data_IF_621763286362
#
_entry.id   IF_621763286362
#
_cell.length_a   1.000
_cell.length_b   1.000
_cell.length_c   1.000
_cell.angle_alpha   90.00
_cell.angle_beta   90.00
_cell.angle_gamma   90.00
#
_symmetry.space_group_name_H-M   'P 1'
#
loop_
_entity.id
_entity.type
_entity.pdbx_description
1 polymer ?
#
# COMPACT_ATOMS: atom_id res chain seq x y z
N UNK A 1 14.92 -17.65 14.78
CA UNK A 1 13.41 -16.70 14.60
C UNK A 1 12.17 -17.19 14.81
N UNK A 2 11.25 -16.66 15.77
CA UNK A 2 10.12 -17.32 15.80
C UNK A 2 9.39 -17.12 14.55
N UNK A 3 9.10 -18.64 14.23
CA UNK A 3 7.76 -18.38 13.68
C UNK A 3 6.51 -18.30 14.02
N UNK A 4 5.36 -18.25 13.06
CA UNK A 4 4.04 -18.21 13.53
C UNK A 4 4.06 -19.24 14.39
N UNK A 5 3.76 -20.69 14.20
CA UNK A 5 3.52 -21.65 14.84
C UNK A 5 4.54 -21.30 16.16
N UNK A 6 5.82 -21.33 16.17
CA UNK A 6 6.36 -20.62 17.72
C UNK A 6 5.54 -20.06 18.31
N UNK A 7 5.05 -18.97 18.11
CA UNK A 7 4.72 -17.74 18.27
C UNK A 7 3.00 -18.37 19.38
N UNK A 8 2.49 -19.09 18.55
CA UNK A 8 0.85 -19.77 18.63
C UNK A 8 1.43 -20.69 19.75
N UNK A 9 2.36 -21.57 20.02
CA UNK A 9 2.68 -22.44 21.08
C UNK A 9 3.15 -21.70 22.26
N UNK A 10 3.61 -20.53 22.16
CA UNK A 10 4.07 -19.97 22.90
C UNK A 10 3.07 -19.05 23.89
N UNK A 11 2.37 -18.95 22.98
CA UNK A 11 0.99 -18.58 23.89
C UNK A 11 0.50 -18.79 25.16
N UNK A 12 0.05 -17.77 26.46
CA UNK A 12 -0.41 -18.85 27.33
C UNK A 12 -1.25 -19.85 27.32
N UNK A 13 -2.44 -19.94 26.34
CA UNK A 13 -3.20 -20.78 25.96
C UNK A 13 -3.20 -22.13 25.57
N UNK A 14 -1.71 -22.16 25.40
CA UNK A 14 -0.98 -23.07 24.15
C UNK A 14 -1.97 -24.84 24.88
N UNK A 15 -1.42 -24.84 26.30
CA UNK A 15 -2.06 -26.53 26.91
C UNK A 15 -3.40 -26.39 26.82
N UNK A 16 -4.10 -25.75 26.85
CA UNK A 16 -5.92 -25.96 26.30
C UNK A 16 -6.40 -25.65 25.01
N UNK A 17 -5.43 -25.40 24.32
CA UNK A 17 -5.15 -25.76 22.49
C UNK A 17 -4.97 -27.10 22.07
N UNK A 18 -4.40 -28.00 22.81
CA UNK A 18 -4.03 -29.55 22.90
C UNK A 18 -5.26 -30.26 22.86
N UNK A 19 -6.30 -29.61 24.02
CA UNK A 19 -7.18 -30.75 23.51
C UNK A 19 -8.79 -29.70 23.50
N UNK A 20 -8.42 -28.76 22.66
CA UNK A 20 -9.26 -27.70 22.02
C UNK A 20 -8.77 -26.55 21.37
N UNK A 21 -8.69 -27.27 19.68
CA UNK A 21 -8.04 -26.44 19.18
C UNK A 21 -8.60 -25.15 18.69
N UNK A 22 -9.83 -24.83 19.08
CA UNK A 22 -10.55 -23.30 19.11
C UNK A 22 -10.49 -22.71 20.27
N UNK A 23 -10.13 -22.85 21.45
CA UNK A 23 -9.53 -22.21 22.23
C UNK A 23 -9.43 -20.75 22.01
N UNK A 24 -10.10 -19.72 22.76
CA UNK A 24 -10.85 -19.30 23.73
C UNK A 24 -12.47 -19.93 23.43
N UNK A 25 -12.78 -20.58 22.71
CA UNK A 25 -14.14 -21.03 22.31
C UNK A 25 -14.14 -22.58 22.48
N UNK A 26 -15.47 -22.87 23.08
CA UNK A 26 -15.70 -24.00 22.95
C UNK A 26 -15.79 -25.04 22.38
N UNK A 27 -16.36 -25.38 21.30
CA UNK A 27 -15.65 -25.67 20.00
C UNK A 27 -15.70 -24.88 18.49
N UNK A 28 -15.21 -25.72 17.06
CA UNK A 28 -15.25 -25.34 16.15
C UNK A 28 -16.59 -24.76 15.67
N UNK A 29 -17.65 -25.10 15.66
CA UNK A 29 -18.86 -24.84 15.65
C UNK A 29 -19.17 -23.58 16.15
N UNK A 30 -18.87 -23.09 17.55
CA UNK A 30 -19.14 -21.67 18.25
C UNK A 30 -17.97 -20.35 18.25
N UNK A 31 -16.90 -21.27 17.28
CA UNK A 31 -15.65 -20.42 17.07
C UNK A 31 -16.65 -19.86 15.50
N UNK A 32 -16.63 -20.43 14.69
CA UNK A 32 -17.52 -20.09 13.29
C UNK A 32 -18.57 -19.35 13.56
N UNK A 33 -19.62 -19.07 14.13
CA UNK A 33 -20.81 -18.75 14.59
C UNK A 33 -19.75 -17.20 15.52
N UNK A 34 -19.33 -17.37 16.45
CA UNK A 34 -18.32 -15.87 16.67
C UNK A 34 -17.61 -15.46 15.89
N UNK A 35 -16.89 -15.60 14.89
CA UNK A 35 -16.46 -15.46 13.40
C UNK A 35 -17.22 -14.56 12.72
N UNK A 36 -18.34 -14.72 12.21
CA UNK A 36 -19.30 -14.65 11.45
C UNK A 36 -20.18 -13.38 12.26
N UNK A 37 -20.26 -13.23 13.62
CA UNK A 37 -21.02 -12.70 14.36
C UNK A 37 -20.06 -11.31 14.46
N UNK A 38 -18.60 -11.79 14.70
CA UNK A 38 -17.76 -10.21 14.14
C UNK A 38 -17.34 -9.64 13.23
N UNK A 39 -17.89 -10.45 11.86
CA UNK A 39 -17.67 -9.89 10.64
C UNK A 39 -18.72 -9.62 9.86
N UNK A 40 -19.59 -9.80 10.64
CA UNK A 40 -21.35 -9.22 10.12
C UNK A 40 -21.70 -7.86 10.02
N UNK A 41 -20.85 -7.08 10.72
CA UNK A 41 -21.95 -5.63 10.74
C UNK A 41 -22.45 -5.00 11.59
N UNK A 42 -22.66 -6.22 12.20
CA UNK A 42 -24.22 -5.78 13.68
C UNK A 42 -23.56 -5.09 14.35
N UNK A 43 -24.44 -3.87 14.57
CA UNK A 43 -23.90 -3.24 16.18
C UNK A 43 -23.90 -4.02 17.37
N UNK A 44 -23.00 -3.84 18.62
CA UNK A 44 -23.64 -4.83 19.74
C UNK A 44 -24.47 -4.61 20.14
N UNK A 45 -25.79 -3.65 20.25
CA UNK A 45 -27.19 -3.82 20.30
C UNK A 45 -27.55 -5.35 19.27
N UNK A 46 -27.25 -5.35 18.39
CA UNK A 46 -28.22 -6.37 17.44
C UNK A 46 -27.90 -7.88 17.76
N UNK A 47 -26.32 -7.46 18.19
CA UNK A 47 -25.46 -9.04 18.44
C UNK A 47 -25.99 -9.10 19.96
N UNK A 48 -26.32 -8.68 21.04
CA UNK A 48 -27.13 -8.60 22.02
C UNK A 48 -28.22 -9.13 22.11
N UNK A 49 -28.85 -8.44 20.89
CA UNK A 49 -30.35 -9.07 20.88
C UNK A 49 -30.62 -10.53 20.19
N UNK A 50 -29.59 -10.72 19.36
CA UNK A 50 -29.18 -12.12 18.89
C UNK A 50 -28.82 -13.23 19.29
N UNK A 51 -28.13 -12.82 20.52
CA UNK A 51 -27.57 -13.45 21.45
C UNK A 51 -28.88 -14.20 22.41
N UNK A 52 -29.87 -12.87 22.93
CA UNK A 52 -30.80 -13.48 23.59
C UNK A 52 -31.84 -14.07 23.28
N UNK A 53 -32.14 -14.40 21.92
CA UNK A 53 -33.21 -14.99 20.98
C UNK A 53 -33.01 -16.73 21.96
N UNK A 54 -34.21 -17.05 22.26
CA UNK A 54 -34.44 -18.58 23.34
C UNK A 54 -33.76 -19.68 22.74
N UNK A 55 -33.76 -19.70 21.41
CA UNK A 55 -32.94 -20.93 20.39
C UNK A 55 -31.51 -20.40 20.77
N UNK A 56 -30.84 -19.51 20.38
CA UNK A 56 -29.86 -19.12 20.73
C UNK A 56 -29.58 -19.64 22.23
N UNK A 57 -29.92 -18.86 23.23
CA UNK A 57 -29.56 -18.78 24.73
C UNK A 57 -29.49 -20.49 24.99
N UNK A 58 -30.19 -21.42 24.75
CA UNK A 58 -30.72 -22.39 24.43
C UNK A 58 -29.10 -23.56 24.19
N UNK A 59 -28.29 -22.86 23.33
CA UNK A 59 -26.86 -23.33 22.60
C UNK A 59 -25.89 -22.59 24.59
N UNK A 60 -24.99 -23.61 24.68
CA UNK A 60 -23.90 -23.35 25.63
C UNK A 60 -22.46 -22.83 25.01
N UNK A 61 -22.61 -21.81 24.14
CA UNK A 61 -21.65 -20.80 24.24
C UNK A 61 -20.94 -20.24 25.18
N UNK A 62 -19.54 -20.13 25.12
CA UNK A 62 -18.60 -19.11 26.01
C UNK A 62 -18.99 -17.93 26.12
N UNK A 63 -19.88 -17.11 25.48
CA UNK A 63 -20.34 -15.92 25.42
C UNK A 63 -22.02 -15.91 25.36
N UNK A 64 -21.90 -15.01 26.24
CA UNK A 64 -23.44 -14.14 26.36
C UNK A 64 -23.89 -12.75 25.91
N UNK A 65 -23.01 -12.05 25.65
CA UNK A 65 -22.82 -10.62 25.33
C UNK A 65 -21.84 -10.24 24.20
N UNK A 66 -22.07 -9.21 23.39
CA UNK A 66 -21.36 -9.00 22.31
C UNK A 66 -19.97 -8.53 22.73
N UNK A 67 -19.47 -7.58 24.17
CA UNK A 67 -18.43 -7.44 24.62
C UNK A 67 -17.84 -8.77 25.61
N UNK A 68 -18.67 -9.23 25.71
CA UNK A 68 -17.66 -11.11 26.11
C UNK A 68 -17.55 -11.54 24.70
N UNK A 69 -18.15 -11.37 23.65
CA UNK A 69 -17.21 -11.99 22.82
C UNK A 69 -16.22 -11.08 22.17
N UNK A 70 -15.95 -9.59 22.20
CA UNK A 70 -15.12 -8.91 22.38
C UNK A 70 -14.00 -9.34 23.25
N UNK A 71 -13.94 -9.91 24.72
CA UNK A 71 -13.22 -9.85 25.14
C UNK A 71 -12.64 -11.71 24.85
N UNK A 72 -13.11 -12.52 24.25
CA UNK A 72 -12.48 -13.69 23.89
C UNK A 72 -12.02 -13.69 22.93
N UNK A 73 -11.96 -12.71 22.01
CA UNK A 73 -11.34 -12.24 20.76
C UNK A 73 -10.44 -11.52 21.01
N UNK A 74 -9.92 -10.97 21.97
CA UNK A 74 -8.51 -9.96 22.75
C UNK A 74 -8.01 -11.25 23.23
N UNK A 75 -8.21 -12.54 23.46
CA UNK A 75 -7.49 -13.47 24.07
C UNK A 75 -6.67 -14.21 23.30
N UNK A 76 -7.50 -14.07 21.55
CA UNK A 76 -6.13 -14.52 20.65
C UNK A 76 -5.28 -14.03 20.41
N UNK A 77 -4.23 -14.37 19.73
CA UNK A 77 -2.90 -14.07 19.11
C UNK A 77 -3.03 -12.62 18.47
N UNK A 78 -2.47 -11.76 18.60
CA UNK A 78 -2.34 -10.44 18.77
C UNK A 78 -1.74 -9.90 17.48
N UNK A 79 -2.04 -9.30 16.00
CA UNK A 79 -1.63 -9.09 15.32
C UNK A 79 -0.53 -7.59 15.50
N UNK A 80 0.12 -7.27 14.61
CA UNK A 80 0.38 -5.58 14.50
C UNK A 80 -0.18 -4.43 14.80
N UNK A 81 0.42 -4.08 16.64
CA UNK A 81 -0.74 -3.36 17.13
C UNK A 81 -0.28 -2.31 16.85
N UNK A 82 -1.79 -1.09 16.74
CA UNK A 82 -1.56 0.16 16.12
C UNK A 82 -0.99 1.56 17.41
N UNK A 83 -0.48 2.25 17.01
CA UNK A 83 0.09 3.29 17.59
C UNK A 83 -0.47 4.98 17.24
N UNK A 84 -0.13 5.90 17.75
CA UNK A 84 -0.62 7.13 17.04
C UNK A 84 0.33 8.09 17.71
N UNK A 85 0.62 9.11 16.51
CA UNK A 85 1.18 10.05 16.69
C UNK A 85 0.66 11.43 16.37
N UNK A 86 1.05 12.75 17.31
CA UNK A 86 0.79 13.69 16.61
C UNK A 86 1.47 14.45 16.22
N UNK A 87 0.84 15.00 14.83
CA UNK A 87 1.58 15.63 13.36
C UNK A 87 1.76 17.34 13.84
N UNK A 88 3.02 17.57 13.52
CA UNK A 88 3.04 19.17 13.82
C UNK A 88 3.48 19.85 12.39
N UNK A 89 2.49 20.85 11.56
CA UNK A 89 2.53 21.38 10.54
C UNK A 89 3.08 22.72 10.54
N UNK A 90 3.62 23.24 10.01
CA UNK A 90 4.08 24.81 9.67
C UNK A 90 2.59 25.47 9.42
N UNK A 91 1.51 25.70 9.05
CA UNK A 91 0.18 26.20 8.81
C UNK A 91 -0.94 25.38 10.03
N UNK A 92 -1.32 26.44 10.65
CA UNK A 92 -2.25 25.88 11.59
C UNK A 92 -3.71 25.21 10.57
N UNK A 93 -4.13 24.05 11.16
CA UNK A 93 -5.01 23.51 10.97
C UNK A 93 -6.19 23.42 12.39
N UNK A 94 -7.26 23.65 11.94
CA UNK A 94 -8.58 23.23 12.38
C UNK A 94 -9.08 22.63 13.53
N UNK A 95 -8.27 21.56 13.35
CA UNK A 95 -7.64 20.13 14.62
C UNK A 95 -6.55 19.87 14.89
N UNK A 96 -6.36 19.35 16.02
CA UNK A 96 -4.72 18.92 16.15
C UNK A 96 -4.99 17.70 15.49
N UNK A 97 -3.72 17.26 14.60
CA UNK A 97 -3.57 16.20 13.74
C UNK A 97 -3.28 14.72 14.31
N UNK A 98 -3.28 13.78 14.28
CA UNK A 98 -2.89 12.80 14.40
C UNK A 98 -2.75 11.84 13.31
N UNK A 99 -1.98 11.06 13.74
CA UNK A 99 -1.92 10.00 12.39
C UNK A 99 -1.84 8.52 13.15
N UNK A 100 -2.81 7.49 13.13
CA UNK A 100 -3.16 5.92 13.76
C UNK A 100 -1.95 5.21 12.55
N UNK A 101 -1.08 4.60 12.81
CA UNK A 101 -0.04 3.31 12.35
C UNK A 101 0.29 2.22 12.93
N UNK A 102 0.33 1.71 11.90
CA UNK A 102 1.12 0.47 12.58
C UNK A 102 2.73 0.14 12.42
N UNK A 103 3.45 -0.56 13.07
CA UNK A 103 4.57 -0.90 12.87
C UNK A 103 4.67 -1.84 11.31
N UNK A 104 5.42 -1.07 10.52
CA UNK A 104 5.59 -1.33 9.32
C UNK A 104 6.61 -3.06 8.91
N UNK A 105 7.60 -3.24 9.92
CA UNK A 105 8.10 -4.21 10.05
C UNK A 105 7.40 -5.19 10.55
N UNK A 106 6.72 -5.03 11.39
CA UNK A 106 5.80 -6.09 12.31
C UNK A 106 4.12 -6.64 11.44
N UNK A 107 4.19 -5.58 10.52
CA UNK A 107 3.40 -5.97 9.30
C UNK A 107 3.47 -6.73 7.93
N UNK A 108 4.85 -6.40 7.74
CA UNK A 108 5.91 -7.42 7.01
C UNK A 108 5.78 -8.86 7.16
N UNK A 109 6.72 -8.88 9.05
CA UNK A 109 6.29 -10.18 9.46
C UNK A 109 5.05 -10.61 9.39
N UNK A 110 4.06 -10.05 9.90
CA UNK A 110 2.68 -11.08 9.88
C UNK A 110 2.29 -11.30 8.31
N UNK A 111 2.73 -10.37 7.50
CA UNK A 111 2.56 -10.79 6.43
C UNK A 111 2.97 -12.18 6.00
N UNK A 112 4.59 -12.09 6.16
CA UNK A 112 5.91 -13.60 6.00
C UNK A 112 4.57 -14.88 6.75
N UNK A 113 4.50 -14.67 7.80
CA UNK A 113 3.80 -15.23 8.47
C UNK A 113 2.77 -16.19 8.89
N UNK A 114 1.90 -15.19 7.64
CA UNK A 114 0.39 -15.76 7.44
C UNK A 114 -0.01 -17.11 6.96
N UNK A 115 -1.07 -17.62 7.83
CA UNK A 115 -0.98 -18.87 7.13
C UNK A 115 -1.78 -18.78 5.73
N UNK A 116 -2.79 -18.13 5.43
CA UNK A 116 -3.37 -17.33 3.98
C UNK A 116 -2.50 -17.65 2.97
N UNK A 117 -0.71 -17.30 3.41
CA UNK A 117 0.22 -16.95 1.93
C UNK A 117 1.49 -18.12 2.26
N UNK A 118 0.80 -19.21 3.49
CA UNK A 118 2.01 -20.56 3.62
C UNK A 118 2.63 -21.25 1.83
N UNK A 119 3.84 -20.97 1.93
CA UNK A 119 4.29 -21.65 0.81
C UNK A 119 3.76 -20.52 -0.43
N UNK A 120 3.87 -19.67 -0.28
CA UNK A 120 3.17 -18.76 -1.66
C UNK A 120 4.12 -17.27 -1.12
N UNK A 121 4.87 -17.11 -0.03
CA UNK A 121 6.11 -15.87 0.02
C UNK A 121 8.01 -16.58 -0.59
N UNK A 122 7.92 -15.89 -1.70
CA UNK A 122 9.03 -16.20 -2.34
C UNK A 122 10.38 -15.40 -1.90
N UNK A 123 11.95 -15.73 -1.57
CA UNK A 123 12.90 -14.82 -1.36
C UNK A 123 14.09 -14.85 -2.10
N UNK A 124 13.50 -15.15 -3.38
CA UNK A 124 14.74 -15.53 -4.37
C UNK A 124 13.93 -15.12 -5.79
N UNK A 125 14.58 -13.81 -6.42
CA UNK A 125 14.37 -13.63 -7.88
C UNK A 125 14.38 -15.08 -8.77
N UNK A 126 13.61 -14.91 -10.06
CA UNK A 126 14.18 -16.49 -10.90
C UNK A 126 13.96 -15.68 -12.03
N UNK A 127 14.59 -15.89 -13.23
CA UNK A 127 14.50 -15.62 -14.46
C UNK A 127 13.80 -17.50 -14.90
N UNK A 128 12.73 -17.09 -15.93
CA UNK A 128 11.93 -18.30 -15.92
C UNK A 128 12.32 -17.80 -17.83
N UNK A 129 12.62 -19.33 -18.15
CA UNK A 129 12.11 -19.44 -19.95
C UNK A 129 11.25 -20.15 -20.30
N UNK A 130 10.48 -20.11 -21.88
CA UNK A 130 9.80 -20.60 -22.34
C UNK A 130 10.21 -22.26 -22.83
N UNK A 131 11.57 -21.64 -23.37
CA UNK A 131 12.61 -22.86 -23.95
C UNK A 131 14.10 -22.58 -23.62
N UNK A 132 14.49 -23.86 -23.81
CA UNK A 132 16.23 -23.84 -23.38
C UNK A 132 16.96 -23.05 -24.07
N UNK A 133 16.85 -21.89 -25.60
CA UNK A 133 17.51 -21.25 -25.84
C UNK A 133 17.28 -19.75 -24.99
N UNK A 134 16.89 -19.33 -24.41
CA UNK A 134 16.38 -18.57 -23.48
C UNK A 134 16.11 -17.43 -24.23
N UNK A 135 15.29 -17.15 -24.90
CA UNK A 135 15.25 -16.01 -25.62
C UNK A 135 13.79 -15.55 -25.43
N UNK A 136 13.24 -16.28 -24.70
CA UNK A 136 11.53 -15.66 -24.63
C UNK A 136 12.04 -15.78 -23.03
N UNK A 137 11.31 -14.73 -22.12
CA UNK A 137 11.07 -14.49 -20.62
C UNK A 137 10.19 -14.73 -20.23
N UNK A 138 9.80 -15.67 -18.82
CA UNK A 138 8.31 -15.90 -18.59
C UNK A 138 7.79 -14.62 -17.12
N UNK A 139 6.67 -13.85 -17.39
CA UNK A 139 6.96 -12.90 -16.43
C UNK A 139 5.13 -12.81 -16.16
N UNK A 140 5.09 -13.99 -14.58
CA UNK A 140 3.93 -14.20 -13.70
C UNK A 140 3.93 -13.54 -12.68
N UNK A 141 5.17 -12.98 -12.32
CA UNK A 141 4.83 -12.44 -10.62
C UNK A 141 6.30 -11.46 -10.75
N UNK A 142 6.35 -10.10 -9.64
CA UNK A 142 7.37 -9.28 -9.56
C UNK A 142 8.98 -9.76 -9.26
N UNK A 143 8.64 -10.95 -8.74
CA UNK A 143 10.30 -11.71 -8.46
C UNK A 143 10.56 -12.35 -9.91
N UNK A 144 10.11 -12.33 -10.79
CA UNK A 144 10.15 -13.05 -12.14
C UNK A 144 10.60 -11.63 -13.50
N UNK A 145 10.65 -10.20 -12.75
CA UNK A 145 10.72 -9.55 -13.36
C UNK A 145 12.34 -8.92 -13.48
N UNK A 146 13.10 -8.33 -14.67
CA UNK A 146 14.13 -7.89 -14.46
C UNK A 146 14.10 -6.85 -13.17
N UNK A 147 13.33 -5.61 -12.66
CA UNK A 147 13.59 -5.12 -11.93
C UNK A 147 13.64 -5.52 -10.19
N UNK A 148 13.70 -7.10 -10.00
CA UNK A 148 13.40 -7.54 -8.75
C UNK A 148 15.14 -8.38 -8.79
N UNK A 149 15.49 -9.02 -10.26
CA UNK A 149 17.05 -9.01 -10.21
C UNK A 149 18.20 -7.65 -10.37
N UNK A 150 17.97 -6.69 -10.72
CA UNK A 150 18.51 -5.57 -10.72
C UNK A 150 18.87 -5.33 -9.13
N UNK A 151 17.70 -5.08 -8.32
CA UNK A 151 17.54 -4.62 -6.61
C UNK A 151 18.15 -5.86 -6.30
N UNK A 152 18.16 -6.83 -6.48
CA UNK A 152 18.27 -8.30 -5.26
C UNK A 152 20.30 -8.00 -5.98
N UNK A 153 20.19 -7.96 -7.26
CA UNK A 153 22.09 -7.51 -7.42
C UNK A 153 23.15 -6.45 -6.61
N UNK A 154 22.17 -5.54 -6.25
CA UNK A 154 22.84 -4.32 -5.96
C UNK A 154 22.66 -4.81 -4.53
N UNK A 155 22.39 -5.84 -3.68
CA UNK A 155 22.56 -6.01 -2.52
C UNK A 155 23.27 -6.77 -2.13
N UNK A 156 23.98 -6.32 -0.34
CA UNK A 156 24.85 -7.53 -0.20
C UNK A 156 24.90 -9.03 -0.46
N UNK A 157 26.29 -9.26 -0.66
CA UNK A 157 25.74 -10.97 -0.25
C UNK A 157 25.18 -11.84 0.60
N UNK A 158 24.48 -13.08 0.10
CA UNK A 158 23.56 -13.51 1.06
C UNK A 158 22.44 -12.34 1.36
N UNK A 159 22.00 -11.41 1.15
CA UNK A 159 21.01 -10.81 1.49
C UNK A 159 19.76 -10.88 0.82
N UNK A 160 18.93 -10.73 1.54
CA UNK A 160 17.14 -11.45 0.99
C UNK A 160 16.20 -10.53 0.40
N UNK A 161 15.98 -9.82 -0.61
CA UNK A 161 15.25 -8.69 -1.55
C UNK A 161 13.62 -8.63 -0.68
N UNK A 162 12.85 -7.96 -0.68
CA UNK A 162 11.54 -7.70 0.07
C UNK A 162 10.93 -6.44 -0.75
N UNK A 163 10.59 -6.99 -1.92
CA UNK A 163 9.97 -5.36 -2.28
C UNK A 163 8.69 -4.78 -1.72
N UNK A 164 8.43 -3.73 -0.53
CA UNK A 164 7.34 -3.40 0.13
C UNK A 164 6.90 -2.50 -1.46
N UNK A 165 5.03 -3.35 -1.20
CA UNK A 165 3.97 -2.59 -2.14
C UNK A 165 3.29 -1.16 -1.21
N UNK A 166 3.18 -0.56 -1.39
CA UNK A 166 2.54 0.23 -0.82
C UNK A 166 1.38 0.88 -1.72
N UNK A 167 -0.36 1.09 -1.26
CA UNK A 167 -1.02 1.83 -1.67
C UNK A 167 -2.05 3.00 -0.91
N UNK A 168 -2.81 3.77 -1.89
CA UNK A 168 -3.87 4.58 -0.54
C UNK A 168 -4.24 5.37 -1.45
N UNK A 169 -5.82 5.17 -1.17
CA UNK A 169 -7.22 6.10 -2.00
C UNK A 169 -7.37 6.59 -0.88
N UNK A 170 -7.64 7.82 -1.13
CA UNK A 170 -9.07 8.79 -0.30
C UNK A 170 -10.67 8.27 -0.13
N UNK A 171 -11.19 8.03 0.85
CA UNK A 171 -11.99 7.49 0.50
C UNK A 171 -13.56 7.92 0.99
N UNK A 172 -14.57 8.39 0.80
CA UNK A 172 -15.71 9.04 1.41
C UNK A 172 -16.07 7.66 2.53
N UNK A 173 -16.32 7.83 3.50
CA UNK A 173 -16.98 6.94 4.64
C UNK A 173 -18.34 7.00 4.95
N UNK A 174 -19.18 8.56 4.35
CA UNK A 174 -20.56 8.67 4.76
C UNK A 174 -20.69 9.63 3.53
N UNK A 175 -21.30 9.86 2.60
CA UNK A 175 -22.12 10.79 1.86
C UNK A 175 -23.09 11.85 2.59
N UNK A 176 -23.55 11.31 3.92
CA UNK A 176 -24.36 12.29 4.73
C UNK A 176 -23.21 13.51 5.84
N UNK A 177 -22.34 13.29 5.93
CA UNK A 177 -21.24 14.12 6.74
C UNK A 177 -19.69 14.62 6.19
N UNK A 178 -20.01 14.13 5.11
CA UNK A 178 -18.89 14.72 4.26
C UNK A 178 -17.31 13.79 4.90
N UNK A 179 -17.40 13.05 5.54
CA UNK A 179 -16.45 12.46 6.33
C UNK A 179 -15.22 11.40 5.78
N UNK A 180 -14.00 12.10 5.09
CA UNK A 180 -12.89 11.17 4.59
C UNK A 180 -12.07 10.27 5.11
N UNK A 181 -11.97 8.95 4.94
CA UNK A 181 -10.16 8.01 4.98
C UNK A 181 -9.45 8.37 4.15
N UNK A 182 -8.40 8.06 4.97
CA UNK A 182 -7.55 7.86 3.86
C UNK A 182 -6.29 6.86 4.26
N UNK A 183 -6.56 5.44 3.55
CA UNK A 183 -5.98 4.67 4.06
C UNK A 183 -4.56 4.08 3.60
N UNK A 184 -3.57 4.01 4.33
CA UNK A 184 -2.24 3.81 3.81
C UNK A 184 -2.57 2.24 3.79
N UNK A 185 -2.57 1.16 2.56
CA UNK A 185 -2.18 0.16 3.00
C UNK A 185 -0.65 -0.59 2.76
N UNK A 186 -0.25 -1.75 3.26
CA UNK A 186 1.28 -2.54 2.72
C UNK A 186 0.85 -4.12 2.40
N UNK A 187 1.92 -4.08 1.61
CA UNK A 187 1.71 -5.12 1.24
C UNK A 187 3.44 -6.13 0.53
N UNK A 188 4.00 -7.34 0.51
CA UNK A 188 4.76 -7.85 -0.04
C UNK A 188 4.74 -8.29 -1.84
N UNK A 189 5.58 -7.55 -2.04
CA UNK A 189 5.98 -7.72 -3.69
C UNK A 189 6.22 -9.48 -4.05
N UNK A 190 6.82 -10.32 -2.96
CA UNK A 190 7.32 -11.14 -2.88
C UNK A 190 6.17 -12.10 -2.41
N UNK A 191 4.95 -12.45 -2.01
CA UNK A 191 3.41 -12.86 -2.29
C UNK A 191 3.07 -13.09 -3.89
N UNK A 192 2.92 -14.62 -4.52
CA UNK A 192 2.69 -14.62 -5.42
C UNK A 192 1.36 -13.91 -5.89
N UNK A 193 1.63 -13.55 -7.28
CA UNK A 193 0.26 -13.02 -7.80
C UNK A 193 -1.18 -13.42 -7.53
N UNK A 194 -0.86 -14.93 -7.85
CA UNK A 194 -2.38 -15.97 -7.61
C UNK A 194 -2.99 -15.24 -6.34
N UNK A 195 -2.31 -15.40 -5.66
CA UNK A 195 -2.94 -14.82 -4.11
C UNK A 195 -3.28 -13.26 -3.78
N UNK A 196 -2.18 -12.82 -3.97
CA UNK A 196 -2.91 -11.03 -4.44
C UNK A 196 -4.04 -10.75 -5.23
N UNK A 197 -4.05 -11.49 -6.25
CA UNK A 197 -5.58 -11.22 -6.91
C UNK A 197 -6.81 -11.71 -6.59
N UNK A 198 -6.51 -12.86 -5.23
CA UNK A 198 -7.68 -13.52 -4.55
C UNK A 198 -8.10 -12.39 -3.55
N UNK A 199 -9.34 -11.32 -3.52
CA UNK A 199 -9.19 -10.42 -2.48
C UNK A 199 -10.06 -10.94 -1.35
N UNK A 200 -10.02 -12.57 -1.13
CA UNK A 200 -10.40 -13.19 0.15
C UNK A 200 -9.09 -13.17 1.00
N UNK A 201 -8.17 -13.32 0.25
CA UNK A 201 -6.55 -13.65 1.13
C UNK A 201 -6.05 -11.97 1.72
N UNK A 202 -6.13 -11.92 3.03
CA UNK A 202 -5.51 -10.90 3.43
C UNK A 202 -4.09 -10.47 3.11
N UNK A 203 -3.60 -10.26 2.02
CA UNK A 203 -2.51 -10.21 1.29
C UNK A 203 -1.98 -8.87 1.49
N UNK A 204 -2.96 -7.78 1.88
CA UNK A 204 -2.71 -6.52 2.29
C UNK A 204 -3.27 -6.03 3.86
N UNK A 205 -2.16 -5.82 4.50
CA UNK A 205 -2.56 -4.92 5.68
C UNK A 205 -2.56 -3.06 5.78
N UNK A 206 -4.05 -3.00 6.52
CA UNK A 206 -3.72 -1.15 6.56
C UNK A 206 -2.53 -0.67 7.61
N UNK A 207 -2.13 -0.19 7.09
CA UNK A 207 -0.68 0.07 7.32
C UNK A 207 -1.05 1.83 8.33
N UNK A 208 -1.84 2.47 8.12
CA UNK A 208 -2.38 3.68 8.41
C UNK A 208 -3.39 4.16 8.24
N UNK A 209 -3.68 4.91 9.07
CA UNK A 209 -5.03 5.74 8.56
C UNK A 209 -4.49 7.36 8.40
N UNK A 210 -4.20 8.02 7.28
CA UNK A 210 -3.55 8.80 6.88
C UNK A 210 -4.37 9.60 7.28
N UNK A 211 -3.77 11.74 8.19
CA UNK A 211 -4.71 12.53 8.19
C UNK A 211 -5.01 13.25 7.30
N UNK A 212 -6.48 13.74 7.22
CA UNK A 212 -7.44 14.78 6.35
C UNK A 212 -7.49 16.09 6.44
N UNK A 213 -5.99 17.21 6.47
CA UNK A 213 -6.45 18.30 6.95
C UNK A 213 -7.36 19.19 6.83
N UNK A 214 -7.97 20.10 7.30
CA UNK A 214 -8.73 21.01 7.01
C UNK A 214 -7.44 22.32 7.52
N UNK A 215 -6.63 22.98 6.12
CA UNK A 215 -5.63 23.83 6.82
C UNK A 215 -6.30 25.39 7.02
N UNK A 216 -6.09 26.51 8.07
CA UNK A 216 -6.79 27.86 8.32
C UNK A 216 -5.51 28.76 7.27
N UNK A 217 -5.37 28.29 6.38
CA UNK A 217 -4.56 29.56 5.56
C UNK A 217 -5.08 30.75 5.05
N UNK A 218 -4.73 31.88 5.03
CA UNK A 218 -5.62 32.76 4.20
C UNK A 218 -5.48 32.36 2.59
N UNK A 219 -4.56 32.41 2.14
CA UNK A 219 -3.68 31.66 0.67
C UNK A 219 -4.87 30.42 0.90
N UNK A 220 -5.95 30.54 -0.32
CA UNK A 220 -6.96 28.83 -0.46
C UNK A 220 -5.57 27.93 -1.40
N UNK A 221 -5.14 28.65 -2.51
CA UNK A 221 -4.44 27.88 -3.26
C UNK A 221 -3.36 27.17 -2.76
N UNK A 222 -2.82 27.07 -1.50
CA UNK A 222 -1.77 26.60 -0.60
C UNK A 222 -2.44 25.56 0.21
N UNK A 223 -3.67 25.52 0.52
CA UNK A 223 -4.11 24.03 0.74
C UNK A 223 -3.95 22.72 0.24
N UNK A 224 -4.07 22.97 -1.03
CA UNK A 224 -3.50 21.56 -1.44
C UNK A 224 -2.07 20.97 -1.55
N UNK A 225 -0.92 22.05 -1.80
CA UNK A 225 0.11 22.25 -1.17
C UNK A 225 0.43 21.67 0.26
N UNK A 226 0.01 22.02 1.34
CA UNK A 226 0.14 22.10 2.39
C UNK A 226 -0.45 20.54 2.92
N UNK A 227 -1.39 19.89 2.05
CA UNK A 227 -2.12 18.72 2.28
C UNK A 227 -0.87 17.89 1.74
N UNK A 228 -0.41 18.24 0.07
CA UNK A 228 0.65 17.26 -0.35
C UNK A 228 2.04 17.16 0.86
N UNK A 229 2.35 18.18 1.06
CA UNK A 229 3.58 18.50 2.58
C UNK A 229 3.32 17.26 3.54
N UNK A 230 2.11 17.33 4.06
CA UNK A 230 1.18 16.58 5.08
C UNK A 230 1.56 15.29 4.92
N UNK A 231 1.37 14.80 3.71
CA UNK A 231 1.08 13.38 2.86
C UNK A 231 2.60 12.63 3.10
N UNK A 232 3.32 13.51 2.38
CA UNK A 232 4.78 12.72 2.27
C UNK A 232 5.36 13.06 3.90
N UNK A 233 5.51 13.94 4.29
CA UNK A 233 5.92 14.04 5.86
C UNK A 233 5.20 12.48 6.71
N UNK A 234 3.92 12.49 6.87
CA UNK A 234 3.52 11.56 7.66
C UNK A 234 3.39 10.36 7.16
N UNK A 235 3.75 10.05 5.99
CA UNK A 235 3.80 8.53 5.34
C UNK A 235 5.48 8.59 5.88
N UNK A 236 6.58 9.67 5.38
CA UNK A 236 7.90 9.48 6.02
C UNK A 236 7.60 8.53 7.68
N UNK A 237 7.14 9.28 8.68
CA UNK A 237 7.22 8.45 9.94
C UNK A 237 6.71 7.29 9.59
N UNK A 238 5.84 7.07 9.02
CA UNK A 238 5.03 5.72 8.73
C UNK A 238 5.84 4.55 8.39
N UNK A 239 6.89 4.90 7.63
CA UNK A 239 7.69 3.86 6.65
C UNK A 239 9.02 3.99 7.41
N UNK A 240 9.55 4.68 8.31
CA UNK A 240 10.81 5.20 8.70
C UNK A 240 12.00 3.92 9.18
N UNK A 241 11.09 2.93 9.86
CA UNK A 241 11.11 1.19 9.60
C UNK A 241 12.16 0.54 8.68
N UNK A 242 10.72 0.90 7.46
CA UNK A 242 11.23 -0.22 6.71
C UNK A 242 12.44 1.09 5.67
N UNK A 243 12.62 2.35 5.33
CA UNK A 243 13.60 2.92 4.80
C UNK A 243 15.16 2.37 5.75
N UNK A 244 14.70 2.34 6.93
CA UNK A 244 16.14 1.92 7.82
C UNK A 244 16.72 0.23 7.58
N UNK A 245 15.26 -0.36 6.94
CA UNK A 245 16.11 -1.50 6.30
C UNK A 245 16.52 -1.79 5.43
N UNK A 246 15.54 -0.55 4.35
CA UNK A 246 16.02 -0.67 2.99
C UNK A 246 17.98 -0.28 2.81
N UNK A 247 18.47 0.58 3.64
CA UNK A 247 19.59 1.13 4.16
C UNK A 247 20.40 0.09 4.44
N UNK A 248 20.33 -0.38 5.56
CA UNK A 248 21.37 -1.17 5.88
C UNK A 248 21.01 -2.85 6.49
N UNK A 249 19.75 -2.87 5.84
CA UNK A 249 19.43 -4.54 6.00
C UNK A 249 18.17 -4.46 7.66
N UNK A 250 17.78 -5.63 7.48
CA UNK A 250 17.27 -5.89 9.07
C UNK A 250 16.85 -7.50 8.64
N UNK A 251 17.39 -8.28 9.98
CA UNK A 251 16.61 -9.74 10.39
C UNK A 251 15.54 -10.05 10.19
N UNK A 252 14.92 -10.55 9.64
CA UNK A 252 13.57 -11.06 9.52
C UNK A 252 13.93 -12.64 9.43
N UNK A 253 12.74 -13.38 10.34
CA UNK A 253 12.23 -14.90 9.90
C UNK A 253 11.47 -14.63 9.03
N UNK A 254 11.52 -15.97 8.39
CA UNK A 254 10.94 -16.85 6.85
C UNK A 254 9.83 -17.32 7.62
N UNK A 255 8.82 -18.51 6.83
CA UNK A 255 8.11 -18.99 7.07
C UNK A 255 8.44 -19.87 8.29
N UNK A 256 9.50 -20.38 7.97
CA UNK A 256 10.34 -22.05 8.63
C UNK A 256 10.85 -21.37 9.68
N UNK A 257 10.99 -20.23 10.00
CA UNK A 257 11.47 -19.66 11.45
C UNK A 257 13.41 -18.87 10.83
N UNK A 258 14.01 -19.96 10.31
CA UNK A 258 14.83 -19.33 9.99
C UNK A 258 15.41 -17.44 9.46
N UNK A 259 16.69 -16.96 10.16
CA UNK A 259 16.56 -15.68 9.89
C UNK A 259 17.55 -15.31 8.20
N UNK A 260 16.42 -14.08 8.39
CA UNK A 260 17.30 -13.65 6.69
C UNK A 260 17.44 -12.32 7.01
N UNK A 261 18.69 -11.70 6.19
CA UNK A 261 18.95 -10.13 5.99
C UNK A 261 18.41 -9.83 5.18
N UNK A 262 17.22 -9.24 5.50
CA UNK A 262 16.52 -8.68 4.04
C UNK A 262 16.46 -6.96 4.24
N UNK A 263 16.56 -6.58 3.14
CA UNK A 263 15.91 -5.16 2.85
C UNK A 263 14.99 -5.33 2.16
N UNK A 264 14.40 -3.69 2.42
CA UNK A 264 12.95 -3.37 1.55
C UNK A 264 12.86 -2.24 1.40
N UNK A 265 13.16 -2.14 -0.13
CA UNK A 265 12.77 -1.04 -1.41
C UNK A 265 11.56 -1.04 -1.55
N UNK A 266 10.91 0.33 -1.78
CA UNK A 266 9.65 0.54 -1.95
C UNK A 266 9.62 0.33 -3.53
N UNK A 267 9.26 -0.80 -4.23
CA UNK A 267 8.81 -1.03 -5.33
C UNK A 267 7.52 -1.37 -6.35
N UNK A 268 6.35 -0.69 -5.60
CA UNK A 268 5.26 -0.50 -6.01
C UNK A 268 4.62 0.56 -4.95
N UNK A 269 3.50 1.90 -5.58
CA UNK A 269 2.86 1.95 -5.23
C UNK A 269 1.43 2.38 -5.87
N UNK A 270 0.51 1.79 -5.49
CA UNK A 270 -0.34 1.67 -5.92
C UNK A 270 -1.70 2.86 -5.55
N UNK A 271 -1.90 3.72 -6.79
CA UNK A 271 -3.04 5.08 -6.21
C UNK A 271 -3.42 5.28 -7.94
N UNK A 272 -4.05 5.75 -7.77
CA UNK A 272 -4.88 6.93 -9.07
C UNK A 272 -3.91 7.96 -9.59
N UNK A 273 -4.38 8.35 -10.62
CA UNK A 273 -3.59 9.17 -11.33
C UNK A 273 -3.38 10.43 -10.67
N UNK A 274 -4.20 11.34 -9.95
CA UNK A 274 -3.91 12.57 -9.04
C UNK A 274 -3.08 12.58 -7.51
N UNK A 275 -3.35 10.86 -7.13
CA UNK A 275 -2.50 10.75 -5.93
C UNK A 275 -1.06 10.37 -6.65
N UNK A 276 -0.63 9.91 -7.98
CA UNK A 276 0.25 9.56 -8.19
C UNK A 276 1.30 10.90 -8.37
N UNK A 277 0.47 11.89 -8.64
CA UNK A 277 0.82 13.35 -9.16
C UNK A 277 1.55 13.89 -7.73
N UNK A 278 0.83 13.45 -6.99
CA UNK A 278 1.46 14.06 -4.98
C UNK A 278 2.30 13.21 -4.72
N UNK A 279 2.14 12.03 -5.27
CA UNK A 279 3.07 11.50 -4.74
C UNK A 279 4.72 11.67 -5.14
N UNK A 280 4.79 11.89 -6.79
CA UNK A 280 5.68 11.94 -7.76
C UNK A 280 6.29 13.67 -7.47
N UNK A 281 5.72 14.40 -6.89
CA UNK A 281 6.15 15.50 -6.52
C UNK A 281 6.21 16.57 -7.68
N UNK A 282 5.06 16.19 -8.66
CA UNK A 282 5.04 16.94 -9.62
C UNK A 282 3.66 17.80 -10.24
N UNK A 283 3.05 18.48 -10.68
CA UNK A 283 1.97 19.29 -11.19
C UNK A 283 1.10 18.22 -12.74
N UNK A 284 -0.14 18.50 -12.17
CA UNK A 284 -0.99 17.60 -13.27
C UNK A 284 -0.83 18.25 -14.77
N UNK A 285 0.38 18.70 -15.03
CA UNK A 285 0.40 19.31 -16.62
C UNK A 285 1.95 18.34 -16.82
N UNK A 286 2.02 17.09 -15.72
CA UNK A 286 3.46 16.74 -15.80
C UNK A 286 3.34 15.11 -15.79
N UNK A 287 4.32 14.48 -16.18
CA UNK A 287 4.27 12.64 -16.65
C UNK A 287 4.76 12.13 -14.61
N UNK A 288 3.88 11.50 -14.60
CA UNK A 288 4.20 11.06 -12.83
C UNK A 288 5.98 10.04 -13.15
N UNK A 289 6.20 9.44 -14.62
CA UNK A 289 7.13 8.31 -14.52
C UNK A 289 8.13 8.75 -15.68
N UNK A 290 7.74 10.29 -16.25
CA UNK A 290 8.89 10.36 -17.39
C UNK A 290 8.87 12.30 -17.09
N UNK A 291 10.22 12.67 -17.57
CA UNK A 291 9.82 13.96 -17.59
C UNK A 291 9.29 15.10 -18.73
N UNK A 292 8.34 14.19 -19.79
CA UNK A 292 7.09 14.72 -20.14
C UNK A 292 6.16 15.80 -19.96
N UNK A 293 5.97 16.32 -20.39
CA UNK A 293 4.74 17.45 -20.09
C UNK A 293 3.42 17.40 -20.79
N UNK A 294 2.50 17.85 -20.63
CA UNK A 294 0.92 17.76 -21.29
C UNK A 294 1.26 18.29 -22.30
N UNK A 295 1.91 19.15 -22.85
CA UNK A 295 2.48 19.99 -24.56
C UNK A 295 2.85 18.27 -25.01
N UNK A 296 3.78 17.53 -24.81
CA UNK A 296 4.41 16.27 -25.28
C UNK A 296 3.68 14.80 -24.99
N UNK A 297 2.52 14.52 -24.91
CA UNK A 297 1.96 13.28 -24.09
C UNK A 297 1.36 12.43 -25.63
N UNK A 298 2.06 13.10 -26.86
CA UNK A 298 1.38 13.03 -28.14
C UNK A 298 2.52 12.82 -28.69
N UNK A 299 3.80 13.30 -28.41
CA UNK A 299 5.18 13.51 -29.28
C UNK A 299 5.61 11.94 -29.31
N UNK A 300 6.07 11.18 -30.80
CA UNK A 300 6.33 9.88 -31.05
C UNK A 300 7.63 9.40 -30.19
N UNK A 301 8.51 10.63 -29.85
CA UNK A 301 9.71 10.58 -28.83
C UNK A 301 9.35 10.07 -27.26
N UNK A 302 10.10 9.60 -26.59
CA UNK A 302 10.02 9.39 -25.62
C UNK A 302 10.69 10.01 -24.88
N UNK A 303 10.11 10.75 -23.45
CA UNK A 303 10.80 11.59 -22.49
C UNK A 303 11.78 10.45 -21.75
N UNK A 304 12.78 11.17 -21.38
CA UNK A 304 13.51 10.52 -20.08
C UNK A 304 12.78 9.97 -18.78
N UNK A 305 12.87 9.19 -18.32
CA UNK A 305 12.38 9.16 -17.24
C UNK A 305 12.58 9.87 -15.61
N UNK A 306 11.20 9.96 -15.09
CA UNK A 306 11.17 11.11 -13.93
C UNK A 306 11.89 10.32 -12.66
N UNK A 307 13.43 10.72 -12.33
CA UNK A 307 14.39 9.96 -11.86
C UNK A 307 14.11 10.67 -10.13
N UNK A 308 14.27 10.03 -9.23
CA UNK A 308 14.64 10.36 -7.80
C UNK A 308 15.63 11.53 -7.60
N UNK A 309 16.95 11.04 -8.24
CA UNK A 309 17.66 11.98 -8.82
C UNK A 309 17.42 13.18 -9.29
N UNK A 310 16.86 13.22 -10.61
CA UNK A 310 16.39 14.39 -11.37
C UNK A 310 15.22 15.31 -10.45
N UNK A 311 14.46 15.30 -9.63
CA UNK A 311 13.83 15.49 -8.54
C UNK A 311 14.28 16.28 -7.83
N UNK A 312 15.47 15.26 -6.71
CA UNK A 312 16.42 16.11 -6.33
C UNK A 312 17.01 17.56 -6.39
N UNK A 313 17.65 17.04 -7.79
CA UNK A 313 18.54 18.07 -8.39
C UNK A 313 17.72 19.86 -8.48
N UNK A 314 16.01 19.17 -8.89
CA UNK A 314 15.18 20.33 -9.14
C UNK A 314 14.58 21.18 -7.90
N UNK A 315 14.41 20.14 -6.40
CA UNK A 315 14.03 20.83 -5.60
C UNK A 315 15.89 21.46 -4.84
N UNK A 316 16.40 21.20 -5.19
CA UNK A 316 17.80 21.65 -4.71
C UNK A 316 18.07 23.57 -5.57
N UNK A 317 17.16 23.14 -6.92
CA UNK A 317 17.46 24.63 -7.51
C UNK A 317 16.27 24.96 -6.89
N UNK A 318 15.17 25.38 -6.80
CA UNK A 318 14.19 25.89 -5.63
C UNK A 318 14.39 26.22 -4.64
N UNK A 319 14.84 25.23 -4.10
CA UNK A 319 15.78 25.83 -2.56
C UNK A 319 16.54 26.75 -2.56
N UNK A 320 17.21 27.32 -3.35
CA UNK A 320 18.43 28.11 -3.79
C UNK A 320 17.81 29.62 -4.39
N UNK A 321 17.11 29.09 -5.14
CA UNK A 321 16.14 30.37 -5.58
C UNK A 321 15.34 31.41 -4.74
N UNK A 322 14.46 30.73 -3.44
CA UNK A 322 13.77 31.27 -2.84
C UNK A 322 14.36 31.23 -1.30
N UNK A 323 15.52 31.00 -0.63
CA UNK A 323 15.53 30.92 0.55
C UNK A 323 15.01 30.44 1.52
N UNK A 324 13.48 29.44 1.18
CA UNK A 324 12.39 28.65 1.73
C UNK A 324 12.03 29.45 3.02
N UNK A 325 12.02 30.63 3.22
CA UNK A 325 11.55 31.29 3.94
C UNK A 325 10.07 31.36 4.03
N UNK A 326 9.53 31.68 2.74
CA UNK A 326 7.73 32.13 2.31
C UNK A 326 7.29 30.50 1.24
N UNK A 327 6.12 30.22 2.30
CA UNK A 327 6.04 29.52 1.09
C UNK A 327 5.03 29.12 -0.33
N UNK A 328 4.80 31.08 -0.28
CA UNK A 328 4.22 31.07 -1.54
C UNK A 328 5.19 31.54 -2.66
N UNK A 329 6.17 32.13 -2.19
CA UNK A 329 7.48 32.02 -3.05
C UNK A 329 8.26 30.88 -3.53
N UNK A 330 8.13 29.79 -2.69
CA UNK A 330 8.74 28.71 -2.74
C UNK A 330 7.53 27.86 -3.84
N UNK A 331 6.25 28.04 -3.95
CA UNK A 331 5.39 27.34 -4.66
C UNK A 331 5.08 27.84 -5.69
N UNK A 332 5.38 29.53 -6.49
CA UNK A 332 5.52 30.02 -7.27
C UNK A 332 7.16 29.52 -8.05
N UNK A 333 7.93 29.29 -7.00
CA UNK A 333 9.05 28.67 -8.29
C UNK A 333 9.43 27.26 -8.94
N UNK A 334 8.26 26.79 -7.78
CA UNK A 334 8.32 25.09 -8.17
C UNK A 334 7.25 24.82 -9.32
N UNK A 335 6.16 25.75 -9.82
CA UNK A 335 5.47 25.96 -10.63
C UNK A 335 6.60 25.68 -12.31
N UNK A 336 7.48 26.58 -12.13
CA UNK A 336 8.39 27.11 -13.50
C UNK A 336 9.25 25.30 -13.64
N UNK A 337 8.83 24.44 -12.68
CA UNK A 337 9.96 23.37 -12.83
C UNK A 337 8.81 22.07 -12.84
N UNK A 338 7.49 22.10 -13.30
CA UNK A 338 6.46 21.46 -12.78
C UNK A 338 6.40 20.58 -11.77
N UNK A 339 6.93 21.31 -10.31
CA UNK A 339 6.50 20.79 -9.14
C UNK A 339 5.27 21.26 -8.69
N UNK A 340 5.00 20.35 -7.29
CA UNK A 340 4.03 20.64 -6.71
C UNK A 340 3.66 21.47 -5.24
N UNK A 341 5.51 21.77 -5.20
CA UNK A 341 5.57 22.59 -3.64
C UNK A 341 5.84 21.21 -2.92
N UNK A 342 5.86 20.07 -2.69
CA UNK A 342 6.13 19.37 -1.80
C UNK A 342 7.89 19.59 -1.67
N UNK A 343 8.24 19.89 -0.72
CA UNK A 343 9.64 20.47 -0.27
C UNK A 343 10.55 18.85 0.12
N UNK A 344 10.09 17.91 0.69
CA UNK A 344 11.18 16.57 0.82
C UNK A 344 10.39 15.47 1.15
N UNK A 345 10.30 14.67 -0.33
CA UNK A 345 9.37 14.08 -0.61
C UNK A 345 9.50 12.11 0.19
N UNK A 346 9.08 11.63 0.28
CA UNK A 346 9.54 10.59 1.94
C UNK A 346 10.01 9.80 1.00
N UNK A 347 10.32 9.36 0.03
CA UNK A 347 10.98 8.23 -0.96
C UNK A 347 12.04 8.61 -1.08
N UNK A 348 12.49 9.81 -1.22
CA UNK A 348 14.12 10.68 -1.71
C UNK A 348 15.10 9.90 -0.07
N UNK A 349 14.94 9.60 0.65
CA UNK A 349 16.13 8.81 2.16
C UNK A 349 15.14 7.58 1.23
N UNK A 350 14.63 6.75 0.73
CA UNK A 350 14.37 5.28 0.74
C UNK A 350 15.34 4.56 -0.28
N UNK A 351 16.19 3.65 0.24
CA UNK A 351 17.33 3.24 -0.19
C UNK A 351 16.69 2.03 -1.61
N UNK A 352 17.22 2.69 -2.81
CA UNK A 352 16.51 1.82 -4.10
C UNK A 352 15.08 2.11 -4.10
N UNK A 353 14.46 3.01 -3.90
CA UNK A 353 13.16 3.78 -4.16
C UNK A 353 13.81 4.72 -5.67
N UNK A 354 12.32 4.19 -6.96
CA UNK A 354 12.99 4.94 -7.76
C UNK A 354 11.16 5.18 -8.02
N UNK A 355 11.10 6.64 -8.15
CA UNK A 355 9.56 7.12 -8.46
C UNK A 355 8.97 6.64 -9.50
N UNK A 356 9.70 7.08 -10.69
CA UNK A 356 9.61 6.63 -12.52
C UNK A 356 9.48 5.08 -12.34
N UNK A 357 10.09 4.38 -10.99
CA UNK A 357 10.19 2.37 -10.99
C UNK A 357 8.41 1.89 -10.58
N UNK A 358 8.33 2.42 -9.25
CA UNK A 358 7.55 2.17 -8.44
C UNK A 358 6.04 2.60 -8.79
N UNK A 359 6.16 3.90 -9.24
CA UNK A 359 4.49 4.65 -9.96
C UNK A 359 4.37 3.52 -10.89
N UNK A 360 3.21 2.81 -10.61
CA UNK A 360 2.89 2.05 -11.94
C UNK A 360 1.71 2.88 -12.93
N UNK A 361 1.44 2.69 -13.90
CA UNK A 361 0.23 3.27 -14.61
C UNK A 361 -0.82 3.06 -14.30
N UNK A 362 -1.87 3.76 -14.19
CA UNK A 362 -3.06 3.48 -13.42
C UNK A 362 -4.08 3.02 -14.43
N UNK A 363 -4.12 1.45 -14.83
CA UNK A 363 -5.13 0.89 -15.26
C UNK A 363 -6.42 1.53 -16.03
N UNK A 364 -7.36 1.96 -15.29
CA UNK A 364 -7.96 2.62 -15.36
C UNK A 364 -8.25 4.19 -16.35
N UNK A 365 -7.15 4.54 -16.01
CA UNK A 365 -7.54 6.06 -16.61
C UNK A 365 -6.26 5.60 -18.30
N UNK A 366 -5.13 4.79 -17.86
CA UNK A 366 -3.97 5.22 -18.90
C UNK A 366 -4.41 3.71 -19.78
N UNK A 367 -4.74 2.71 -19.88
CA UNK A 367 -5.04 1.86 -20.43
C UNK A 367 -6.76 2.36 -21.07
N UNK A 368 -7.59 1.87 -20.54
CA UNK A 368 -9.23 1.84 -21.19
C UNK A 368 -9.59 3.75 -21.89
N UNK A 369 -8.60 4.64 -21.25
CA UNK A 369 -9.03 5.85 -21.81
C UNK A 369 -8.05 5.92 -23.16
N UNK A 370 -7.20 5.44 -23.44
CA UNK A 370 -6.10 5.04 -24.34
C UNK A 370 -6.98 4.18 -25.81
N UNK A 371 -7.42 3.14 -25.05
CA UNK A 371 -8.03 2.90 -26.22
C UNK A 371 -9.15 3.38 -26.42
N UNK A 372 -10.24 4.22 -25.80
CA UNK A 372 -11.13 4.99 -26.80
C UNK A 372 -10.77 5.95 -27.06
N UNK A 373 -9.40 6.39 -26.68
CA UNK A 373 -8.84 8.09 -27.67
C UNK A 373 -8.00 7.72 -28.49
N UNK A 374 -7.64 6.52 -28.73
CA UNK A 374 -6.64 6.35 -30.03
C UNK A 374 -7.06 4.92 -30.40
N UNK A 375 -6.95 3.24 -29.77
CA UNK A 375 -7.15 2.32 -30.61
C UNK A 375 -8.56 2.13 -31.47
N UNK A 376 -9.44 2.47 -30.75
CA UNK A 376 -10.86 2.01 -31.29
C UNK A 376 -10.59 3.60 -32.86
N UNK A 377 -10.77 4.27 -32.27
CA UNK A 377 -10.27 5.44 -33.69
C UNK A 377 -9.48 5.01 -34.71
N UNK A 378 -8.34 4.44 -34.32
CA UNK A 378 -7.59 4.05 -35.55
C UNK A 378 -8.39 2.25 -36.08
N UNK A 379 -8.73 1.52 -34.95
CA UNK A 379 -9.26 -0.06 -35.61
C UNK A 379 -10.97 1.09 -36.76
N UNK A 380 -11.40 1.86 -36.14
CA UNK A 380 -13.00 2.51 -37.14
C UNK A 380 -12.53 2.91 -38.24
N UNK A 381 -11.16 3.75 -38.26
CA UNK A 381 -10.82 4.46 -39.41
C UNK A 381 -10.30 2.97 -40.36
N UNK A 382 -9.50 2.15 -40.00
CA UNK A 382 -9.37 0.99 -40.88
C UNK A 382 -10.32 0.26 -41.15
N UNK A 383 -11.03 -0.47 -40.47
CA UNK A 383 -11.85 -1.63 -40.86
C UNK A 383 -13.38 -1.11 -41.39
N UNK A 384 -13.61 0.41 -40.98
CA UNK A 384 -14.99 0.95 -40.80
C UNK A 384 -15.69 0.48 -39.70
N UNK A 385 -16.58 1.36 -39.44
CA UNK A 385 -17.75 1.01 -38.04
C UNK A 385 -18.33 -0.01 -38.20
N UNK A 386 -18.92 -0.61 -39.41
CA UNK A 386 -19.60 -1.98 -39.45
C UNK A 386 -19.08 -3.00 -38.80
N UNK A 387 -17.72 -3.26 -39.82
CA UNK A 387 -17.35 -4.09 -39.79
C UNK A 387 -16.21 -4.41 -37.82
N UNK A 388 -16.26 -3.20 -37.10
CA UNK A 388 -16.08 -3.47 -36.26
C UNK A 388 -16.65 -3.45 -35.28
N UNK A 389 -17.99 -3.21 -35.24
CA UNK A 389 -19.31 -3.59 -34.44
C UNK A 389 -19.50 -5.00 -34.50
N UNK A 390 -19.23 -5.60 -35.68
CA UNK A 390 -19.33 -7.16 -36.30
C UNK A 390 -18.35 -7.77 -35.24
N UNK A 391 -17.19 -7.51 -35.55
CA UNK A 391 -15.87 -8.13 -34.82
C UNK A 391 -16.28 -8.19 -33.19
N UNK A 392 -16.85 -7.30 -33.07
CA UNK A 392 -17.02 -7.18 -31.55
C UNK A 392 -18.05 -7.99 -30.87
N UNK A 393 -19.30 -7.71 -31.99
CA UNK A 393 -20.25 -8.99 -31.74
C UNK A 393 -20.29 -10.60 -31.41
N UNK A 394 -18.75 -10.83 -31.82
CA UNK A 394 -18.68 -12.27 -31.31
C UNK A 394 -17.20 -12.37 -30.61
N UNK A 395 -17.16 -11.66 -29.85
CA UNK A 395 -16.56 -11.71 -28.07
C UNK A 395 -17.33 -12.20 -27.56
#
# INVERSE_FOLDING_TARGET
GYTFMDMFNADPFSSERQHNLFYPFSSGAEWKFASWLANSGLSMAAIDKCLSLDVIKSQRFSFKTAKALQKLIELLPSGPQWKYQSVKTKSPTRRALQVFYRDAIKCLQHLIHSPSNSGQVHFVPKKIYSAADRTQCIYTDWLTGDQAWELQDALPDRATLLGVVLSSDKTHITQVRNCQAHPLLISLANISADVCRKGSMNSYLLLALLPVPWFVHPNKCLHGVLASQLLHQVISIVVKPLKMAAEVGRMMSNPVGNLKHCFTPLVTYITDTPEQHIIACITDNASAISMAVSKQFRDPLHCAACTASKTRQLLIAVKRETHAQNLSSYFQACWKWQLNGVMSPFWLDWALAEPSSFLNPEVLHHFFKMFWDHDRKWCSRMLGADELDFQFSLL
#
